data_IF_156803293757
#
_entry.id   IF_156803293757
#
_cell.length_a   1.000
_cell.length_b   1.000
_cell.length_c   1.000
_cell.angle_alpha   90.00
_cell.angle_beta   90.00
_cell.angle_gamma   90.00
#
_symmetry.space_group_name_H-M   'P 1'
#
loop_
_entity.id
_entity.type
_entity.pdbx_description
1 polymer ?
#
# COMPACT_ATOMS: atom_id res chain seq x y z
N UNK A 1 -10.41 -13.97 23.45
CA UNK A 1 -9.60 -13.10 23.57
C UNK A 1 -8.85 -13.30 25.52
N UNK A 2 -8.44 -13.38 26.20
CA UNK A 2 -8.06 -13.33 27.40
C UNK A 2 -8.03 -12.49 28.33
N UNK A 3 -8.69 -11.26 28.02
CA UNK A 3 -9.04 -9.94 28.52
C UNK A 3 -10.40 -9.52 28.73
N UNK A 4 -11.07 -8.93 29.51
CA UNK A 4 -12.35 -8.45 29.68
C UNK A 4 -12.51 -6.74 28.77
N UNK A 5 -11.59 -6.73 27.89
CA UNK A 5 -12.20 -5.40 26.93
C UNK A 5 -13.02 -6.10 25.65
N UNK A 6 -13.84 -5.72 25.51
CA UNK A 6 -14.64 -5.84 24.29
C UNK A 6 -14.36 -5.22 22.98
N UNK A 7 -13.45 -3.98 23.43
CA UNK A 7 -13.09 -3.10 21.84
C UNK A 7 -11.64 -3.03 22.24
N UNK A 8 -10.52 -2.72 20.71
CA UNK A 8 -9.26 -2.51 20.86
C UNK A 8 -9.68 -1.55 19.34
N UNK A 9 -8.82 -0.14 19.99
CA UNK A 9 -8.21 0.59 18.76
C UNK A 9 -6.94 0.87 18.84
N UNK A 10 -6.52 0.27 17.56
CA UNK A 10 -4.75 0.72 17.01
C UNK A 10 -4.92 2.11 16.34
N UNK A 11 -4.15 3.35 16.34
CA UNK A 11 -3.92 4.27 15.85
C UNK A 11 -3.35 3.76 14.06
N UNK A 12 -3.54 4.52 13.52
CA UNK A 12 -2.56 4.50 12.06
C UNK A 12 -1.24 4.11 12.62
N UNK A 13 -0.06 4.70 13.41
CA UNK A 13 1.33 4.77 13.77
C UNK A 13 1.30 4.57 15.21
N UNK A 14 0.89 3.46 15.74
CA UNK A 14 1.27 2.54 17.20
C UNK A 14 2.40 2.93 17.75
N UNK A 15 3.52 3.13 16.66
CA UNK A 15 5.04 3.50 17.08
C UNK A 15 5.46 5.20 17.43
N UNK A 16 6.87 4.75 17.33
CA UNK A 16 7.29 6.50 17.58
C UNK A 16 6.65 7.58 16.92
N UNK A 17 6.59 7.38 15.86
CA UNK A 17 6.11 8.04 14.73
C UNK A 17 4.46 8.76 14.91
N UNK A 18 3.82 8.10 15.81
CA UNK A 18 2.41 8.41 16.29
C UNK A 18 2.97 9.36 17.59
N UNK A 19 3.83 9.93 18.07
CA UNK A 19 4.05 10.18 19.25
C UNK A 19 3.60 12.01 19.12
N UNK A 20 4.06 12.05 18.16
CA UNK A 20 4.22 13.81 17.72
C UNK A 20 2.52 14.08 16.95
N UNK A 21 1.88 13.21 16.64
CA UNK A 21 0.35 13.48 16.55
C UNK A 21 0.01 13.40 17.73
N UNK A 22 0.17 12.82 18.49
CA UNK A 22 -0.20 12.51 20.25
C UNK A 22 0.11 13.94 20.67
N UNK A 23 0.79 14.32 20.57
CA UNK A 23 1.63 15.62 21.65
C UNK A 23 1.17 16.75 20.64
N UNK A 24 0.45 17.10 19.52
CA UNK A 24 -0.22 17.85 19.01
C UNK A 24 -1.66 17.73 19.27
N UNK A 25 -2.61 16.34 19.20
CA UNK A 25 -3.67 16.42 19.45
C UNK A 25 -3.91 16.49 20.97
N UNK A 26 -2.69 16.09 22.07
CA UNK A 26 -2.77 16.22 23.13
C UNK A 26 -2.64 18.07 23.79
N UNK A 27 -1.86 18.86 22.89
CA UNK A 27 -2.01 20.36 23.25
C UNK A 27 -3.27 21.11 22.90
N UNK A 28 -4.36 20.39 21.52
CA UNK A 28 -5.54 21.40 21.74
C UNK A 28 -6.53 20.39 22.30
N UNK A 29 -6.75 19.28 22.64
CA UNK A 29 -7.02 19.08 24.03
C UNK A 29 -7.49 19.27 25.12
N UNK A 30 -6.42 19.70 25.54
CA UNK A 30 -5.93 20.38 26.74
C UNK A 30 -6.35 21.95 26.57
N UNK A 31 -6.20 22.66 25.56
CA UNK A 31 -6.75 24.36 25.42
C UNK A 31 -8.18 24.18 24.98
N UNK A 32 -8.53 23.08 24.59
CA UNK A 32 -9.82 23.13 23.93
C UNK A 32 -10.73 21.51 24.01
N UNK A 33 -10.70 21.76 25.51
CA UNK A 33 -11.73 19.81 25.31
C UNK A 33 -12.94 19.90 24.77
N UNK A 34 -13.54 20.91 24.08
CA UNK A 34 -14.84 20.81 23.62
C UNK A 34 -14.70 20.24 22.02
N UNK A 35 -13.43 20.82 21.76
CA UNK A 35 -13.25 20.11 20.41
C UNK A 35 -12.79 19.36 19.45
N UNK A 36 -13.67 18.73 19.10
CA UNK A 36 -13.77 17.46 18.26
C UNK A 36 -11.98 17.55 17.46
N UNK A 37 -11.06 17.17 18.03
CA UNK A 37 -9.98 16.41 16.97
C UNK A 37 -10.60 15.59 15.59
N UNK A 38 -11.19 16.30 14.30
CA UNK A 38 -11.67 15.19 13.76
C UNK A 38 -10.23 15.78 12.26
N UNK A 39 -9.77 14.69 12.02
CA UNK A 39 -8.89 14.10 11.16
C UNK A 39 -9.14 13.21 10.61
N UNK A 40 -9.44 13.71 9.38
CA UNK A 40 -10.01 12.90 8.26
C UNK A 40 -9.12 12.40 7.59
N UNK A 41 -8.08 11.05 7.64
CA UNK A 41 -6.81 10.18 7.52
C UNK A 41 -5.85 10.82 7.98
N UNK A 42 -5.63 10.16 9.10
CA UNK A 42 -4.58 10.28 9.68
C UNK A 42 -3.47 9.79 9.19
N UNK A 43 -3.65 8.94 8.16
CA UNK A 43 -2.22 7.90 7.62
C UNK A 43 -1.46 9.10 6.56
N UNK A 44 -2.23 9.57 5.89
CA UNK A 44 -1.58 10.15 5.04
C UNK A 44 -1.11 11.83 5.06
N UNK A 45 -0.11 12.05 5.53
CA UNK A 45 0.23 13.40 6.52
C UNK A 45 1.08 13.74 5.48
N UNK A 46 2.26 13.42 4.58
CA UNK A 46 2.97 13.11 4.23
C UNK A 46 3.29 14.39 2.95
N UNK A 47 4.58 14.33 2.07
CA UNK A 47 4.33 15.43 1.19
C UNK A 47 3.45 14.80 -0.27
N UNK A 48 3.65 15.63 -0.55
CA UNK A 48 2.62 15.41 -2.10
C UNK A 48 3.25 16.29 -3.39
N UNK A 49 3.28 15.91 -4.52
CA UNK A 49 3.40 16.44 -5.70
C UNK A 49 2.97 16.36 -6.45
N UNK A 50 2.64 17.87 -7.42
CA UNK A 50 1.90 18.12 -8.46
C UNK A 50 2.36 17.20 -10.25
N UNK A 51 1.59 16.91 -10.97
CA UNK A 51 1.65 16.71 -12.33
C UNK A 51 3.21 17.53 -12.70
N UNK A 52 3.03 18.46 -12.70
CA UNK A 52 3.95 19.69 -13.14
C UNK A 52 5.59 19.91 -12.38
N UNK A 53 5.15 19.67 -11.49
CA UNK A 53 6.58 19.02 -10.57
C UNK A 53 7.29 17.32 -10.95
N UNK A 54 6.66 16.74 -11.08
CA UNK A 54 6.79 15.03 -11.66
C UNK A 54 7.46 15.49 -13.13
N UNK A 55 6.84 15.92 -14.04
CA UNK A 55 7.15 16.11 -15.31
C UNK A 55 8.48 16.87 -15.67
N UNK A 56 8.62 18.00 -14.69
CA UNK A 56 10.06 18.82 -14.27
C UNK A 56 11.13 17.72 -13.94
N UNK A 57 10.85 16.89 -13.11
CA UNK A 57 11.62 15.76 -12.29
C UNK A 57 11.90 14.73 -13.38
N UNK A 58 11.01 14.03 -14.74
CA UNK A 58 10.93 13.24 -15.58
C UNK A 58 11.97 13.79 -16.41
N UNK A 59 11.85 14.91 -16.70
CA UNK A 59 13.16 15.34 -18.16
C UNK A 59 14.28 15.78 -17.56
N UNK A 60 14.32 16.11 -16.03
CA UNK A 60 15.95 16.36 -15.37
C UNK A 60 16.25 15.30 -15.17
N UNK A 61 15.83 13.96 -15.48
CA UNK A 61 16.39 12.26 -15.46
C UNK A 61 16.17 11.79 -16.91
N UNK A 62 15.66 12.36 -17.73
CA UNK A 62 15.99 12.49 -19.07
C UNK A 62 14.89 10.59 -19.52
N UNK A 63 14.27 10.83 -18.47
CA UNK A 63 13.53 9.53 -18.75
C UNK A 63 12.82 8.71 -20.37
N UNK A 64 12.40 9.87 -20.77
CA UNK A 64 11.89 9.72 -22.15
C UNK A 64 12.65 8.88 -23.15
N UNK A 65 13.98 9.15 -22.91
CA UNK A 65 14.93 8.62 -23.79
C UNK A 65 15.57 7.67 -23.46
N UNK A 66 15.09 6.72 -22.47
CA UNK A 66 16.02 5.28 -21.91
C UNK A 66 14.10 4.51 -21.86
N UNK A 67 13.13 5.34 -21.37
CA UNK A 67 12.13 4.32 -20.95
C UNK A 67 10.53 4.74 -21.80
N UNK A 68 9.79 4.26 -22.26
CA UNK A 68 8.65 4.81 -22.52
C UNK A 68 7.93 5.18 -21.46
N UNK A 69 7.79 6.52 -21.42
CA UNK A 69 6.83 7.63 -20.63
C UNK A 69 5.39 7.96 -21.13
N UNK A 70 4.44 7.68 -20.25
CA UNK A 70 3.22 8.33 -21.21
C UNK A 70 2.45 9.16 -20.09
N UNK A 71 1.91 9.99 -20.57
CA UNK A 71 0.83 10.65 -19.53
C UNK A 71 -0.63 10.02 -20.31
N UNK A 72 -1.26 9.49 -18.82
CA UNK A 72 -2.17 9.36 -19.49
C UNK A 72 -3.70 10.01 -18.41
N UNK A 73 -4.40 9.43 -18.75
CA UNK A 73 -5.77 9.67 -17.89
C UNK A 73 -6.17 8.73 -16.98
N UNK A 74 -6.96 9.02 -15.77
CA UNK A 74 -7.06 8.56 -14.24
C UNK A 74 -7.72 7.05 -14.80
N UNK A 75 -8.88 6.91 -15.76
CA UNK A 75 -8.95 5.19 -16.44
C UNK A 75 -8.36 4.38 -17.20
N UNK A 76 -7.76 5.12 -18.40
CA UNK A 76 -6.69 4.51 -18.77
C UNK A 76 -5.22 3.71 -17.67
N UNK A 77 -4.64 5.05 -16.63
CA UNK A 77 -3.93 4.95 -16.25
C UNK A 77 -4.18 3.55 -15.26
N UNK A 78 -4.93 3.40 -14.22
CA UNK A 78 -5.70 2.29 -13.51
C UNK A 78 -5.64 1.34 -14.14
N UNK A 79 -6.20 0.94 -15.49
CA UNK A 79 -6.96 0.25 -16.50
C UNK A 79 -5.54 -0.45 -16.55
N UNK A 80 -4.14 0.37 -16.78
CA UNK A 80 -2.97 -0.30 -17.70
C UNK A 80 -2.02 -0.85 -16.10
N UNK A 81 -2.28 -0.08 -15.46
CA UNK A 81 -1.55 -0.80 -14.10
C UNK A 81 -2.44 -1.97 -14.03
N UNK A 82 -3.45 -1.97 -13.76
CA UNK A 82 -3.94 -3.46 -13.07
C UNK A 82 -3.87 -4.72 -14.37
N UNK A 83 -4.16 -4.14 -15.64
CA UNK A 83 -2.87 -4.97 -16.19
C UNK A 83 -1.76 -5.31 -16.31
N UNK A 84 -0.87 -4.92 -16.23
CA UNK A 84 0.54 -5.06 -15.81
C UNK A 84 0.98 -6.09 -14.25
N UNK A 85 -0.36 -5.54 -13.76
CA UNK A 85 0.20 -6.32 -12.05
C UNK A 85 -0.62 -7.61 -12.21
N UNK A 86 -1.70 -7.60 -13.49
CA UNK A 86 -2.17 -9.29 -13.71
C UNK A 86 -1.74 -9.94 -14.54
N UNK A 87 -0.63 -9.82 -14.84
CA UNK A 87 0.35 -10.01 -16.32
C UNK A 87 1.59 -10.44 -15.31
N UNK A 88 1.93 -10.59 -13.46
CA UNK A 88 2.60 -10.82 -12.83
C UNK A 88 3.81 -9.99 -12.60
N UNK A 89 3.91 -8.11 -13.62
CA UNK A 89 4.56 -7.44 -13.25
C UNK A 89 4.59 -6.83 -12.32
N UNK A 90 5.76 -6.16 -12.05
CA UNK A 90 5.94 -5.23 -10.42
C UNK A 90 5.67 -3.88 -10.69
N UNK A 91 4.77 -3.40 -9.70
CA UNK A 91 4.76 -1.99 -10.23
C UNK A 91 4.72 -1.02 -9.19
N UNK A 92 5.89 -0.26 -9.11
CA UNK A 92 6.30 1.24 -8.21
C UNK A 92 5.09 1.87 -8.37
N UNK A 93 4.35 2.19 -7.36
CA UNK A 93 2.98 3.18 -6.88
C UNK A 93 3.36 4.35 -6.10
N UNK A 94 3.45 5.44 -7.13
CA UNK A 94 3.73 6.78 -5.81
C UNK A 94 2.75 7.52 -6.47
N UNK A 95 1.95 7.95 -6.11
CA UNK A 95 0.57 8.74 -5.82
C UNK A 95 0.25 9.78 -4.42
N UNK A 96 -0.57 10.69 -4.46
CA UNK A 96 -0.84 11.87 -3.95
C UNK A 96 0.04 11.88 -2.30
N UNK A 97 -0.88 12.26 -1.09
CA UNK A 97 0.51 12.52 -0.22
C UNK A 97 1.06 11.10 0.91
N UNK A 98 2.26 11.31 0.40
CA UNK A 98 3.05 10.22 1.83
C UNK A 98 2.30 9.55 3.03
N UNK A 99 2.20 8.46 2.93
CA UNK A 99 1.59 7.83 4.16
C UNK A 99 2.99 8.03 5.50
N UNK A 100 2.17 9.07 6.85
CA UNK A 100 2.99 9.15 7.95
C UNK A 100 3.20 7.37 8.76
N UNK A 101 4.14 7.42 8.48
CA UNK A 101 4.79 5.61 9.51
C UNK A 101 5.28 4.94 8.19
N UNK A 102 5.69 3.68 9.18
CA UNK A 102 6.44 2.64 8.71
C UNK A 102 5.59 1.99 7.64
N UNK A 103 4.78 1.90 7.38
CA UNK A 103 3.70 1.08 6.26
C UNK A 103 3.46 1.82 5.30
N UNK A 104 3.62 1.26 3.86
CA UNK A 104 3.13 1.63 2.66
C UNK A 104 1.69 1.33 2.92
N UNK A 105 0.97 2.05 2.27
CA UNK A 105 -1.04 1.95 2.53
C UNK A 105 -1.57 2.42 0.98
N UNK A 106 -0.74 2.02 -0.13
CA UNK A 106 -1.28 2.52 -1.73
C UNK A 106 -0.59 3.96 -1.73
N UNK A 107 0.46 4.54 -0.89
CA UNK A 107 0.42 6.24 -1.96
C UNK A 107 1.99 5.87 -2.43
N UNK A 108 3.03 5.03 -1.41
CA UNK A 108 4.73 4.76 -1.74
C UNK A 108 4.30 3.27 -2.06
N UNK A 109 4.57 2.49 -2.46
CA UNK A 109 3.96 1.28 -2.51
C UNK A 109 4.90 0.43 -3.58
N UNK A 110 4.88 -0.71 -3.71
CA UNK A 110 5.50 -1.37 -4.47
C UNK A 110 4.26 -2.68 -5.07
N UNK A 111 3.56 -3.05 -5.82
CA UNK A 111 2.74 -3.71 -6.13
C UNK A 111 2.68 -4.95 -7.18
N UNK A 112 2.29 -6.38 -6.59
CA UNK A 112 2.75 -7.24 -7.52
C UNK A 112 1.37 -8.15 -7.32
N UNK A 113 1.00 -9.06 -7.86
CA UNK A 113 -0.14 -10.28 -8.07
C UNK A 113 0.14 -11.15 -6.96
N UNK A 114 -0.93 -11.18 -5.93
CA UNK A 114 -0.81 -12.15 -5.32
C UNK A 114 -0.71 -13.56 -5.10
N UNK A 115 -1.61 -13.56 -6.34
CA UNK A 115 -1.84 -14.81 -6.89
C UNK A 115 -0.31 -16.02 -7.56
N UNK A 116 0.44 -15.13 -8.39
CA UNK A 116 1.77 -15.41 -8.46
C UNK A 116 2.51 -16.46 -7.24
N UNK A 117 2.94 -17.72 -7.33
CA UNK A 117 3.92 -18.49 -6.21
C UNK A 117 4.66 -18.21 -6.59
N UNK A 118 5.57 -17.36 -7.67
CA UNK A 118 7.05 -16.80 -7.48
C UNK A 118 7.17 -15.07 -7.02
N UNK A 119 6.16 -14.40 -7.42
CA UNK A 119 5.88 -13.00 -6.57
C UNK A 119 7.18 -12.80 -5.30
N UNK A 120 6.79 -13.48 -4.34
CA UNK A 120 7.67 -13.56 -3.54
C UNK A 120 9.02 -13.71 -3.46
N UNK A 121 9.68 -14.44 -3.83
CA UNK A 121 10.45 -14.72 -4.32
C UNK A 121 11.68 -13.73 -5.37
N UNK A 122 10.61 -13.17 -6.28
CA UNK A 122 10.39 -12.01 -7.32
C UNK A 122 10.76 -10.03 -6.19
N UNK A 123 10.42 -10.40 -5.21
CA UNK A 123 10.38 -9.11 -4.79
C UNK A 123 11.12 -9.20 -4.03
N UNK A 124 11.40 -10.89 -2.62
CA UNK A 124 12.35 -10.44 -1.79
C UNK A 124 13.85 -10.75 -2.79
N UNK A 125 13.94 -11.02 -3.65
CA UNK A 125 15.39 -11.54 -3.90
C UNK A 125 15.73 -10.65 -5.23
N UNK A 126 14.96 -9.85 -5.63
CA UNK A 126 15.23 -8.80 -6.93
C UNK A 126 15.10 -7.30 -6.47
N UNK A 127 14.16 -7.16 -5.26
CA UNK A 127 13.61 -5.97 -5.68
C UNK A 127 13.96 -5.45 -3.99
N UNK A 128 13.96 -6.35 -2.83
CA UNK A 128 14.82 -5.94 -1.53
C UNK A 128 15.56 -6.45 -1.07
N UNK A 129 16.21 -7.87 -1.68
CA UNK A 129 17.63 -8.15 -1.58
C UNK A 129 17.65 -8.32 -0.33
N UNK A 130 16.67 -9.11 0.13
CA UNK A 130 16.26 -9.84 1.46
C UNK A 130 16.21 -11.10 1.56
N UNK A 131 16.02 -12.13 2.47
CA UNK A 131 15.48 -13.09 2.71
C UNK A 131 14.22 -13.41 2.14
N UNK A 132 14.25 -14.69 1.62
CA UNK A 132 13.14 -15.13 0.63
C UNK A 132 11.68 -15.56 1.74
N UNK A 133 11.94 -16.28 3.27
CA UNK A 133 10.79 -16.10 3.82
C UNK A 133 10.19 -15.03 4.49
N UNK A 134 10.45 -14.01 4.49
CA UNK A 134 9.80 -12.44 4.53
C UNK A 134 8.14 -12.65 3.86
N UNK A 135 7.64 -12.05 4.62
CA UNK A 135 5.71 -12.25 3.89
C UNK A 135 5.99 -10.55 3.44
N UNK A 136 4.53 -10.69 2.78
CA UNK A 136 4.15 -9.63 2.17
C UNK A 136 2.59 -9.50 2.76
N UNK A 137 2.09 -8.09 2.84
CA UNK A 137 0.31 -7.70 3.01
C UNK A 137 -0.22 -7.94 1.81
N UNK A 138 -1.44 -8.45 2.06
CA UNK A 138 -2.97 -8.00 0.83
C UNK A 138 -3.17 -6.67 1.48
N UNK A 139 -3.38 -6.08 0.44
CA UNK A 139 -4.49 -4.65 0.58
C UNK A 139 -5.61 -5.30 -0.53
N UNK A 140 -7.00 -5.08 0.13
CA UNK A 140 -8.24 -5.94 -0.12
C UNK A 140 -9.38 -4.37 -0.26
N UNK A 141 -9.75 -4.53 -1.18
CA UNK A 141 -11.52 -3.79 -1.40
C UNK A 141 -12.10 -3.98 0.04
N UNK A 142 -12.58 -2.88 0.31
CA UNK A 142 -13.13 -3.12 2.16
C UNK A 142 -14.77 -3.47 1.25
N UNK A 143 -15.33 -3.70 0.71
CA UNK A 143 -16.47 -4.22 0.67
C UNK A 143 -16.52 -5.90 0.06
N UNK A 144 -15.63 -6.40 0.11
CA UNK A 144 -15.43 -7.62 -0.09
C UNK A 144 -14.74 -8.35 0.70
N UNK A 145 -13.99 -7.99 1.69
CA UNK A 145 -13.09 -8.26 2.87
C UNK A 145 -13.44 -9.71 3.62
N UNK A 146 -15.02 -9.87 3.79
CA UNK A 146 -16.26 -10.82 4.68
C UNK A 146 -16.08 -11.99 4.20
N UNK A 147 -16.10 -12.11 2.60
CA UNK A 147 -15.66 -13.04 1.25
C UNK A 147 -14.23 -13.82 1.71
N UNK A 148 -13.28 -13.24 1.93
CA UNK A 148 -11.82 -13.16 2.00
C UNK A 148 -11.65 -13.97 3.19
N UNK A 149 -11.88 -12.83 4.51
CA UNK A 149 -11.17 -13.24 5.70
C UNK A 149 -12.42 -13.27 6.86
N UNK A 150 -12.01 -13.98 7.89
CA UNK A 150 -12.96 -13.99 8.88
C UNK A 150 -13.04 -12.86 9.65
N UNK A 151 -13.62 -11.70 9.16
CA UNK A 151 -13.76 -10.32 9.69
C UNK A 151 -14.93 -9.10 8.95
N UNK A 152 -15.12 -8.57 9.91
CA UNK A 152 -16.76 -7.42 9.52
C UNK A 152 -15.86 -6.12 9.78
N UNK A 153 -14.67 -5.73 10.42
CA UNK A 153 -14.40 -4.42 10.72
C UNK A 153 -13.06 -4.03 9.61
N UNK A 154 -13.34 -2.73 9.69
CA UNK A 154 -11.92 -2.34 8.84
C UNK A 154 -10.87 -1.85 9.45
N UNK A 155 -9.77 -2.42 8.50
CA UNK A 155 -7.94 -2.46 9.36
C UNK A 155 -7.78 -1.94 7.94
N UNK A 156 -7.54 -0.28 8.11
CA UNK A 156 -7.08 0.22 7.12
C UNK A 156 -5.25 0.45 6.98
N UNK A 157 -5.04 0.22 7.84
CA UNK A 157 -3.55 0.64 8.49
C UNK A 157 -2.39 -0.61 8.57
N UNK A 158 -2.49 -1.50 7.67
CA UNK A 158 -2.05 -2.89 7.74
C UNK A 158 -0.99 -3.37 9.43
N UNK A 159 -1.91 -3.02 10.61
CA UNK A 159 -2.15 -3.08 12.08
C UNK A 159 -1.82 -4.12 12.67
N UNK A 160 -2.82 -5.02 11.65
CA UNK A 160 -3.27 -5.78 12.15
C UNK A 160 -3.46 -7.41 11.30
N UNK A 161 -3.35 -8.70 11.88
CA UNK A 161 -3.29 -9.83 11.22
C UNK A 161 -4.52 -10.85 11.29
N UNK A 162 -4.90 -11.39 10.16
CA UNK A 162 -6.31 -12.06 10.27
C UNK A 162 -5.88 -13.23 9.38
N UNK A 163 -6.63 -14.51 9.71
CA UNK A 163 -6.78 -15.67 8.83
C UNK A 163 -7.15 -15.15 7.78
N UNK A 164 -6.65 -16.00 6.42
CA UNK A 164 -7.50 -16.12 5.11
C UNK A 164 -8.66 -17.23 5.33
N UNK A 165 -9.90 -17.39 4.76
CA UNK A 165 -10.66 -18.37 4.66
C UNK A 165 -9.77 -19.79 4.31
N UNK A 166 -10.31 -20.98 4.65
CA UNK A 166 -9.60 -22.10 4.31
C UNK A 166 -9.60 -22.18 2.84
N UNK A 167 -10.41 -21.98 1.71
CA UNK A 167 -10.44 -22.40 0.64
C UNK A 167 -10.13 -21.11 -0.49
N UNK A 168 -8.86 -20.23 0.33
CA UNK A 168 -8.42 -19.17 -0.37
C UNK A 168 -7.06 -19.00 -0.35
N UNK A 169 -6.62 -19.55 1.26
CA UNK A 169 -5.40 -18.86 0.85
C UNK A 169 -4.07 -19.87 0.65
N UNK A 170 -4.62 -20.72 -0.54
CA UNK A 170 -3.83 -21.58 -1.28
C UNK A 170 -3.84 -20.73 -2.59
N UNK A 171 -4.96 -20.08 -2.93
CA UNK A 171 -4.87 -19.01 -4.29
C UNK A 171 -3.84 -17.89 -4.12
N UNK A 172 -3.29 -17.33 -2.99
CA UNK A 172 -2.91 -16.16 -2.83
C UNK A 172 -1.42 -16.30 -2.43
N UNK A 173 -0.63 -17.61 -2.77
CA UNK A 173 0.72 -17.67 -2.41
C UNK A 173 1.56 -16.49 -1.62
N UNK A 174 1.65 -15.51 -2.55
CA UNK A 174 2.04 -14.82 -1.94
C UNK A 174 2.04 -13.63 -1.30
N UNK A 175 0.95 -13.76 -0.70
CA UNK A 175 0.72 -12.67 0.83
C UNK A 175 -0.23 -13.39 1.79
N UNK A 176 0.14 -14.67 1.36
CA UNK A 176 -0.41 -15.94 2.71
C UNK A 176 0.60 -16.13 3.79
N UNK A 177 0.71 -16.13 5.16
CA UNK A 177 1.94 -16.69 5.69
C UNK A 177 1.91 -17.76 5.80
N UNK A 178 3.15 -18.61 6.53
CA UNK A 178 2.72 -19.92 6.72
C UNK A 178 1.14 -20.63 7.65
N UNK A 179 1.31 -19.80 8.50
CA UNK A 179 0.12 -20.41 9.54
C UNK A 179 -1.34 -19.78 9.05
N UNK A 180 -1.60 -19.39 7.90
CA UNK A 180 -2.58 -19.14 6.89
C UNK A 180 -3.04 -17.72 7.44
N UNK A 181 -2.34 -16.96 7.97
CA UNK A 181 -2.34 -15.39 8.02
C UNK A 181 -2.25 -14.71 7.04
N UNK A 182 -2.81 -13.46 7.29
CA UNK A 182 -2.20 -12.12 6.39
C UNK A 182 -2.16 -10.91 6.78
N UNK A 183 -1.17 -9.99 6.81
CA UNK A 183 -0.86 -8.74 7.87
C UNK A 183 -2.00 -7.64 6.80
N UNK A 184 -3.14 -7.57 7.14
CA UNK A 184 -4.09 -7.19 6.51
C UNK A 184 -4.49 -5.67 5.87
N UNK A 185 -4.52 -4.66 4.91
CA UNK A 185 -5.17 -3.62 4.30
C UNK A 185 -6.57 -3.98 3.65
N UNK A 186 -7.47 -3.09 4.37
CA UNK A 186 -8.70 -2.81 3.86
C UNK A 186 -8.90 -1.44 3.39
N UNK A 187 -9.02 -1.38 1.82
CA UNK A 187 -9.14 -0.29 1.16
C UNK A 187 -10.54 0.36 0.87
N UNK A 188 -10.99 1.41 1.45
CA UNK A 188 -12.55 1.83 1.02
C UNK A 188 -12.01 3.29 -0.03
N UNK A 189 -13.03 3.36 -0.76
CA UNK A 189 -13.15 4.70 -1.75
C UNK A 189 -13.08 5.92 -0.98
N UNK A 190 -13.69 6.10 0.30
CA UNK A 190 -13.27 7.15 0.98
C UNK A 190 -11.81 7.62 1.79
N UNK A 191 -11.17 6.77 2.05
CA UNK A 191 -9.82 6.47 2.47
C UNK A 191 -8.64 6.62 1.70
N UNK A 192 -8.99 5.88 0.13
CA UNK A 192 -8.03 6.18 -0.90
C UNK A 192 -8.74 5.84 -1.71
N UNK A 193 -8.98 6.55 -2.69
CA UNK A 193 -9.92 6.83 -3.83
C UNK A 193 -9.31 6.08 -4.95
N UNK A 194 -7.89 6.69 -5.23
CA UNK A 194 -7.17 6.19 -6.63
C UNK A 194 -6.47 4.93 -6.25
N UNK A 195 -6.17 4.03 -5.21
CA UNK A 195 -5.75 2.92 -5.15
C UNK A 195 -6.79 1.88 -4.55
N UNK A 196 -8.17 2.27 -4.15
CA UNK A 196 -9.42 1.78 -3.83
C UNK A 196 -10.08 0.80 -5.69
N UNK A 197 -9.72 2.20 -6.51
CA UNK A 197 -10.27 2.48 -8.49
C UNK A 197 -8.91 1.01 -8.77
N UNK A 198 -7.93 0.70 -8.79
CA UNK A 198 -6.95 -0.13 -8.95
C UNK A 198 -7.50 -1.39 -8.67
N UNK A 199 -7.61 -1.76 -7.16
CA UNK A 199 -7.89 -3.02 -6.64
C UNK A 199 -9.16 -3.21 -7.68
N UNK A 200 -10.08 -2.10 -7.77
CA UNK A 200 -11.27 -2.51 -8.79
C UNK A 200 -11.03 -3.20 -10.05
N UNK A 201 -10.27 -2.37 -10.54
CA UNK A 201 -9.52 -2.64 -12.16
C UNK A 201 -9.22 -4.36 -12.24
N UNK A 202 -7.98 -4.39 -11.11
CA UNK A 202 -7.87 -5.64 -10.99
C UNK A 202 -8.76 -6.99 -10.37
N UNK A 203 -9.70 -6.66 -9.71
CA UNK A 203 -10.46 -7.14 -9.02
C UNK A 203 -11.56 -7.71 -10.95
N UNK A 204 -12.06 -6.87 -11.45
CA UNK A 204 -12.90 -6.82 -12.72
C UNK A 204 -11.62 -7.97 -13.82
N UNK A 205 -10.40 -7.45 -13.72
CA UNK A 205 -9.72 -8.61 -14.39
C UNK A 205 -9.24 -10.26 -14.25
N UNK A 206 -9.62 -10.70 -12.77
CA UNK A 206 -8.91 -11.53 -12.19
C UNK A 206 -9.58 -12.82 -11.58
N UNK A 207 -11.08 -11.47 -10.28
CA UNK A 207 -11.83 -12.06 -9.70
C UNK A 207 -11.36 -11.91 -8.48
N UNK A 208 -9.93 -11.32 -8.28
CA UNK A 208 -9.26 -11.46 -6.97
C UNK A 208 -9.47 -9.70 -6.69
N UNK A 209 -10.23 -9.20 -5.53
CA UNK A 209 -10.42 -8.18 -5.00
C UNK A 209 -8.68 -7.63 -4.07
N UNK A 210 -7.65 -8.27 -4.31
CA UNK A 210 -6.49 -8.29 -3.17
C UNK A 210 -5.39 -8.51 -4.27
N UNK A 211 -4.57 -7.24 -3.77
CA UNK A 211 -3.21 -6.86 -4.66
C UNK A 211 -2.04 -7.13 -3.25
N UNK A 212 -0.82 -7.64 -3.52
CA UNK A 212 -0.09 -7.51 -2.89
C UNK A 212 0.57 -6.07 -3.05
N UNK A 213 0.65 -5.59 -1.51
CA UNK A 213 0.99 -4.61 -0.76
C UNK A 213 2.41 -4.14 -0.32
N UNK A 214 3.78 -4.15 -0.55
CA UNK A 214 4.73 -3.34 0.65
C UNK A 214 5.37 -2.19 -0.01
N UNK A 215 6.39 -2.19 1.02
CA UNK A 215 6.69 -0.54 1.06
C UNK A 215 7.79 -0.13 -0.56
N UNK A 216 7.47 1.41 -0.75
CA UNK A 216 8.45 1.28 -2.16
C UNK A 216 9.45 1.77 -1.41
N UNK A 217 10.66 0.63 -1.14
CA UNK A 217 12.38 1.11 -0.93
C UNK A 217 12.49 -0.86 -1.14
N UNK A 218 14.23 -0.14 -1.78
CA UNK A 218 14.75 -1.46 -1.54
C UNK A 218 15.09 -1.95 -0.04
N UNK A 219 16.23 -1.32 0.77
CA UNK A 219 16.95 -1.15 1.56
C UNK A 219 16.62 0.00 2.35
N UNK A 220 16.77 1.35 1.94
CA UNK A 220 16.97 2.68 2.37
C UNK A 220 15.30 3.15 2.84
N UNK A 221 14.88 4.01 3.91
CA UNK A 221 13.65 4.32 3.54
C UNK A 221 12.47 4.39 2.99
N UNK A 222 11.55 4.01 2.79
CA UNK A 222 10.31 4.48 1.86
C UNK A 222 10.19 5.55 1.47
N UNK A 223 10.42 5.73 -0.19
CA UNK A 223 10.65 6.84 -1.19
C UNK A 223 9.36 8.36 -0.69
N UNK A 224 10.14 9.29 -0.69
CA UNK A 224 9.25 10.30 0.03
C UNK A 224 9.06 11.45 -1.53
N UNK A 225 9.90 11.38 -2.75
CA UNK A 225 10.49 12.18 -3.31
C UNK A 225 9.73 11.43 -4.91
N UNK A 226 9.82 12.06 -6.31
CA UNK A 226 9.63 11.83 -6.96
C UNK A 226 11.40 11.17 -7.61
N UNK A 227 11.90 12.08 -7.64
CA UNK A 227 13.26 11.91 -7.26
C UNK A 227 13.79 10.29 -6.84
N UNK A 228 13.50 10.25 -5.63
CA UNK A 228 13.64 9.11 -4.75
C UNK A 228 13.12 8.06 -5.58
N UNK A 229 12.13 8.37 -6.13
CA UNK A 229 11.31 7.01 -6.89
C UNK A 229 11.93 6.19 -8.04
N UNK A 230 12.05 7.65 -8.67
CA UNK A 230 13.12 7.35 -9.76
C UNK A 230 14.24 6.25 -9.48
N UNK A 231 15.16 6.65 -8.89
CA UNK A 231 16.48 6.00 -8.56
C UNK A 231 16.16 5.23 -8.03
N UNK A 232 15.29 4.60 -7.13
CA UNK A 232 14.62 3.69 -6.69
C UNK A 232 14.23 2.16 -7.16
N UNK A 233 13.52 3.17 -8.60
CA UNK A 233 13.06 2.23 -9.92
C UNK A 233 14.45 1.60 -10.56
N UNK A 234 15.31 2.95 -10.94
CA UNK A 234 16.45 2.63 -11.76
C UNK A 234 17.53 1.56 -10.95
N UNK A 235 17.16 1.41 -10.05
CA UNK A 235 18.60 0.35 -9.44
C UNK A 235 17.74 -0.92 -9.15
N UNK A 236 16.37 -1.08 -9.48
CA UNK A 236 15.66 -2.24 -9.14
C UNK A 236 15.28 -2.90 -9.97
N UNK A 237 14.70 -4.13 -10.22
CA UNK A 237 14.58 -4.95 -11.30
C UNK A 237 13.07 -4.79 -11.33
N UNK A 238 12.15 -3.19 -11.57
CA UNK A 238 10.71 -3.48 -11.22
C UNK A 238 10.21 -3.23 -12.65
N UNK A 239 8.86 -3.63 -13.12
CA UNK A 239 8.85 -3.60 -14.78
C UNK A 239 8.20 -2.17 -14.90
N UNK A 240 6.88 -1.26 -14.39
CA UNK A 240 6.75 -0.10 -14.01
C UNK A 240 7.33 0.66 -13.15
N UNK A 241 7.34 1.89 -13.42
CA UNK A 241 6.87 2.88 -12.47
C UNK A 241 5.54 3.83 -12.41
#
# INVERSE_FOLDING_TARGET
SNTPFKNLYICPNPGDAGGSIGAAAYHIYSNNPNQAITTKNYAYLGSQFSNDEIETILDNYKMSEKYEVQKLNEEDLLSKTANLISQALVVGWFQGKMEWGARALGNRSILGDPRNKKMKDILNLKIKRRESFRPFAPSILQDCVKDWFDLKKEVPYMSEVYLFKKNIHSSLPAVTHVDGTGRLQTVSEKNNYRYYHLLRKFNELTNVPIILNTSFNENEPIVRTPSEAIECFLRTKMDAL
#
